data_IF_469036696813
#
_entry.id   IF_469036696813
#
_cell.length_a   1.000
_cell.length_b   1.000
_cell.length_c   1.000
_cell.angle_alpha   90.00
_cell.angle_beta   90.00
_cell.angle_gamma   90.00
#
_symmetry.space_group_name_H-M   'P 1'
#
loop_
_entity.id
_entity.type
_entity.pdbx_description
1 polymer ?
#
# COMPACT_ATOMS: atom_id res chain seq x y z
N UNK A 1 9.35 -24.05 -7.39
CA UNK A 1 9.27 -22.88 -7.43
C UNK A 1 8.74 -22.14 -6.54
N UNK A 2 9.69 -21.01 -6.31
CA UNK A 2 10.61 -20.06 -4.97
C UNK A 2 9.04 -19.54 -4.49
N UNK A 3 8.74 -19.38 -3.64
CA UNK A 3 7.35 -19.05 -3.29
C UNK A 3 7.20 -17.75 -2.78
N UNK A 4 7.48 -16.49 -3.43
CA UNK A 4 7.72 -15.06 -3.07
C UNK A 4 6.46 -14.88 -3.01
N UNK A 5 6.11 -14.56 -1.26
CA UNK A 5 5.61 -13.98 -0.40
C UNK A 5 5.11 -12.86 -1.27
N UNK A 6 3.70 -12.71 -1.97
CA UNK A 6 3.34 -11.75 -2.71
C UNK A 6 3.04 -10.30 -2.14
N UNK A 7 2.96 -10.51 -0.52
CA UNK A 7 2.93 -8.97 0.48
C UNK A 7 4.37 -8.51 0.44
N UNK A 8 5.46 -9.40 0.43
CA UNK A 8 6.99 -9.50 0.37
C UNK A 8 7.16 -8.33 -0.42
N UNK A 9 6.77 -8.67 -1.89
CA UNK A 9 6.95 -7.93 -2.89
C UNK A 9 6.78 -6.46 -2.98
N UNK A 10 5.11 -6.64 -2.26
CA UNK A 10 4.42 -5.26 -2.08
C UNK A 10 5.06 -4.18 -0.94
N UNK A 11 5.27 -4.93 0.00
CA UNK A 11 6.02 -4.46 1.10
C UNK A 11 7.15 -3.86 0.74
N UNK A 12 7.91 -4.17 0.11
CA UNK A 12 9.66 -3.42 -0.04
C UNK A 12 9.07 -2.54 -1.03
N UNK A 13 8.54 -2.70 -1.93
CA UNK A 13 8.50 -1.84 -3.06
C UNK A 13 7.25 -0.30 -2.33
N UNK A 14 6.25 -0.59 -1.06
CA UNK A 14 6.08 -0.02 -0.62
C UNK A 14 7.14 0.87 0.70
N UNK A 15 8.51 0.10 0.88
CA UNK A 15 9.18 0.60 1.91
C UNK A 15 9.82 1.53 0.98
N UNK A 16 10.95 1.19 -0.22
CA UNK A 16 11.54 2.02 -0.60
C UNK A 16 10.84 3.01 -1.17
N UNK A 17 9.49 3.26 -1.48
CA UNK A 17 8.55 4.46 -1.49
C UNK A 17 8.78 5.25 -0.74
N UNK A 18 8.25 4.86 0.58
CA UNK A 18 8.43 5.61 1.57
C UNK A 18 9.61 6.48 2.13
N UNK A 19 10.57 5.47 1.72
CA UNK A 19 12.13 6.21 2.57
C UNK A 19 12.25 7.27 1.10
N UNK A 20 12.24 6.99 0.22
CA UNK A 20 12.25 8.06 -1.07
C UNK A 20 11.49 9.39 -0.37
N UNK A 21 10.11 8.92 -0.50
CA UNK A 21 9.11 10.06 0.28
C UNK A 21 9.84 10.86 1.30
N UNK A 22 10.25 10.21 2.37
CA UNK A 22 10.92 10.84 3.98
C UNK A 22 11.86 11.46 3.35
N UNK A 23 12.97 11.09 2.57
CA UNK A 23 13.90 11.81 2.32
C UNK A 23 14.16 13.14 1.29
N UNK A 24 12.50 12.87 0.60
CA UNK A 24 12.51 14.51 -0.06
C UNK A 24 11.41 15.04 0.34
N UNK A 25 10.87 14.55 1.79
CA UNK A 25 10.03 15.58 2.50
C UNK A 25 10.22 15.26 3.91
N UNK A 26 10.82 15.69 4.29
CA UNK A 26 11.58 15.27 5.82
C UNK A 26 10.40 15.73 6.74
N UNK A 27 9.49 16.66 6.21
CA UNK A 27 8.47 17.23 7.20
C UNK A 27 6.81 16.23 7.28
N UNK A 28 6.67 15.24 6.34
CA UNK A 28 6.02 14.29 5.84
C UNK A 28 6.49 13.30 6.72
N UNK A 29 5.20 13.02 7.15
CA UNK A 29 5.42 11.28 8.28
C UNK A 29 4.59 10.48 8.10
N UNK A 30 4.07 9.97 6.41
CA UNK A 30 3.40 8.96 5.94
C UNK A 30 3.58 7.36 6.94
N UNK A 31 2.70 7.03 7.45
CA UNK A 31 2.39 5.92 7.89
C UNK A 31 1.85 4.82 6.67
N UNK A 32 2.35 3.40 6.52
CA UNK A 32 1.92 2.86 5.43
C UNK A 32 1.55 1.69 6.12
N UNK A 33 0.50 1.22 5.47
CA UNK A 33 -0.24 0.22 6.38
C UNK A 33 -0.72 -1.00 4.80
N UNK A 34 -0.64 -2.13 4.86
CA UNK A 34 -1.06 -3.03 4.09
C UNK A 34 -1.94 -4.00 4.40
N UNK A 35 -3.51 -4.25 3.89
CA UNK A 35 -4.50 -4.77 4.74
C UNK A 35 -4.51 -6.34 3.64
N UNK A 36 -4.84 -7.53 3.92
CA UNK A 36 -4.85 -8.36 2.93
C UNK A 36 -6.81 -9.19 3.46
N UNK A 37 -6.96 -8.41 4.24
CA UNK A 37 -8.32 -8.54 4.84
C UNK A 37 -9.71 -8.94 4.25
N UNK A 38 -9.53 -8.22 3.05
CA UNK A 38 -10.75 -8.12 2.21
C UNK A 38 -10.66 -9.58 1.59
N UNK A 39 -9.70 -10.29 1.14
CA UNK A 39 -9.42 -11.42 0.99
C UNK A 39 -10.19 -12.08 2.44
N UNK A 40 -10.20 -11.88 3.49
CA UNK A 40 -11.33 -12.86 4.39
C UNK A 40 -12.52 -12.38 4.44
N UNK A 41 -12.73 -11.75 3.79
CA UNK A 41 -14.75 -11.16 3.18
C UNK A 41 -14.85 -11.23 1.89
N UNK A 42 -14.50 -12.35 1.44
CA UNK A 42 -14.23 -12.86 -0.05
C UNK A 42 -14.28 -12.13 -1.06
N UNK A 43 -13.44 -10.61 -1.02
CA UNK A 43 -12.95 -10.08 -2.08
C UNK A 43 -11.58 -10.46 -2.68
N UNK A 44 -11.21 -10.33 -3.67
CA UNK A 44 -10.23 -10.96 -4.23
C UNK A 44 -9.79 -9.34 -4.35
N UNK A 45 -9.18 -8.61 -3.56
CA UNK A 45 -7.99 -7.87 -3.53
C UNK A 45 -7.02 -7.47 -2.10
N UNK A 46 -5.88 -6.32 -2.34
CA UNK A 46 -5.36 -5.94 -1.28
C UNK A 46 -5.77 -4.53 -1.37
N UNK A 47 -5.88 -3.86 0.13
CA UNK A 47 -5.80 -2.47 0.33
C UNK A 47 -4.71 -1.99 1.15
N UNK A 48 -4.20 -0.90 0.68
CA UNK A 48 -3.08 -0.13 0.92
C UNK A 48 -3.30 1.07 1.19
N UNK A 49 -2.91 1.19 2.71
CA UNK A 49 -3.09 3.05 3.10
C UNK A 49 -2.18 3.68 3.47
N UNK A 50 -1.86 4.83 3.06
CA UNK A 50 -1.19 5.90 3.65
C UNK A 50 -1.39 7.18 3.77
N UNK A 51 -0.95 6.79 5.41
CA UNK A 51 -1.78 8.28 6.31
C UNK A 51 -0.69 8.84 6.56
N UNK A 52 -1.37 10.27 6.60
CA UNK A 52 -0.10 11.30 7.10
C UNK A 52 -0.59 12.21 8.27
N UNK A 53 -0.57 11.82 9.33
CA UNK A 53 -1.29 12.14 10.52
C UNK A 53 -0.98 14.15 10.15
N UNK A 54 0.19 14.54 10.10
CA UNK A 54 0.61 15.94 10.11
C UNK A 54 -0.57 16.64 9.63
N UNK A 55 -0.68 15.89 8.10
CA UNK A 55 -1.44 16.81 7.10
C UNK A 55 -2.79 16.48 7.24
N UNK A 56 -3.25 15.94 8.43
CA UNK A 56 -4.59 14.45 8.23
C UNK A 56 -5.11 14.64 6.65
N UNK A 57 -4.27 14.27 5.77
CA UNK A 57 -4.43 13.24 5.05
C UNK A 57 -4.31 11.93 4.53
N UNK A 58 -4.86 10.84 3.76
CA UNK A 58 -4.74 9.57 3.50
C UNK A 58 -5.46 9.38 2.27
N UNK A 59 -4.41 8.46 1.89
CA UNK A 59 -4.91 7.89 0.21
C UNK A 59 -5.14 6.52 0.43
N UNK A 60 -5.57 5.77 0.31
CA UNK A 60 -6.43 5.07 0.00
C UNK A 60 -5.81 4.01 -1.38
N UNK A 61 -5.41 2.52 -1.36
CA UNK A 61 -5.28 1.89 -2.69
C UNK A 61 -5.93 1.07 -2.56
N UNK A 62 -6.41 0.70 -3.57
CA UNK A 62 -7.00 -0.86 -3.70
C UNK A 62 -6.84 -1.53 -5.00
N UNK A 63 -6.10 -2.59 -5.15
CA UNK A 63 -5.27 -3.51 -5.60
C UNK A 63 -6.21 -5.04 -6.04
N UNK A 64 -7.01 -4.84 -6.89
CA UNK A 64 -7.61 -5.90 -7.71
C UNK A 64 -7.12 -7.36 -8.56
N UNK A 65 -7.55 -8.34 -8.12
CA UNK A 65 -6.58 -9.62 -8.41
C UNK A 65 -7.00 -10.04 -10.15
N UNK A 66 -8.28 -9.38 -9.99
CA UNK A 66 -9.39 -9.28 -11.75
C UNK A 66 -9.20 -8.22 -12.57
N UNK A 67 -8.09 -7.26 -12.12
CA UNK A 67 -8.00 -6.00 -13.21
C UNK A 67 -6.66 -5.90 -12.89
N UNK A 68 -5.32 -6.86 -13.21
CA UNK A 68 -4.27 -6.14 -13.24
C UNK A 68 -3.60 -4.80 -14.05
N UNK A 69 -2.80 -4.17 -13.25
CA UNK A 69 -2.39 -2.92 -13.61
C UNK A 69 -3.71 -1.70 -13.45
N UNK A 70 -4.93 -1.88 -13.29
CA UNK A 70 -5.59 -0.86 -12.98
C UNK A 70 -5.75 -0.69 -11.09
N UNK A 71 -5.40 0.60 -10.54
CA UNK A 71 -5.34 0.78 -9.49
C UNK A 71 -6.40 1.98 -9.02
N UNK A 72 -6.89 1.62 -8.09
CA UNK A 72 -7.80 2.50 -7.91
C UNK A 72 -7.68 3.27 -6.28
N UNK A 73 -7.70 4.47 -6.29
CA UNK A 73 -7.14 5.33 -5.59
C UNK A 73 -8.23 6.40 -4.86
N UNK A 74 -8.25 6.81 -3.64
CA UNK A 74 -9.07 7.59 -2.50
C UNK A 74 -8.34 8.17 -1.89
#
# INVERSE_FOLDING_TARGET
MSDVDPLKALSDIASDAHTRIQAAHKHINPVLEVRRGMRDSGIPADVMTIDCLRTRRRITLILHDNQPGVLLYQ
#
